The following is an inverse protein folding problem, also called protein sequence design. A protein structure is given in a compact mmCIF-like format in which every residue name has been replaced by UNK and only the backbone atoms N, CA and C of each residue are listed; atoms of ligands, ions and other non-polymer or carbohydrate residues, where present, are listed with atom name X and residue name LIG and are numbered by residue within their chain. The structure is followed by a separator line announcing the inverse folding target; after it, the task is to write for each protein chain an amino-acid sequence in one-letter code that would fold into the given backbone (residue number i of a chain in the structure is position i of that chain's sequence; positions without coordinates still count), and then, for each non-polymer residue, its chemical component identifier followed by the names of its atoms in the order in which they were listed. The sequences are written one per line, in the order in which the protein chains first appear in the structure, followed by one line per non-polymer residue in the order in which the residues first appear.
data_IF_914855501926
#
_entry.id   IF_914855501926
#
_cell.length_a   1.000
_cell.length_b   1.000
_cell.length_c   1.000
_cell.angle_alpha   90.00
_cell.angle_beta   90.00
_cell.angle_gamma   90.00
#
_symmetry.space_group_name_H-M   'P 1'
#
loop_
_entity.id
_entity.type
_entity.pdbx_description
1 polymer ?
#
# COMPACT_ATOMS: atom_id res chain seq x y z
N UNK A 1 -17.27 26.75 -3.09
CA UNK A 1 -15.93 27.39 -3.76
C UNK A 1 -15.04 25.96 -3.49
N UNK A 2 -14.99 25.66 -2.30
CA UNK A 2 -14.00 25.06 -1.38
C UNK A 2 -13.58 23.80 -2.53
N UNK A 3 -14.60 22.83 -2.40
CA UNK A 3 -14.78 21.90 -3.27
C UNK A 3 -13.90 22.15 -4.91
N UNK A 4 -14.38 23.04 -5.59
CA UNK A 4 -13.53 22.98 -6.48
C UNK A 4 -11.70 23.47 -6.61
N UNK A 5 -11.94 24.30 -5.68
CA UNK A 5 -9.67 24.48 -5.22
C UNK A 5 -9.59 22.72 -5.05
N UNK A 6 -10.01 21.79 -4.22
CA UNK A 6 -9.58 20.81 -3.75
C UNK A 6 -9.48 19.96 -5.48
N UNK A 7 -10.71 20.24 -6.21
CA UNK A 7 -10.42 19.49 -7.74
C UNK A 7 -9.92 19.62 -8.59
N UNK A 8 -9.28 21.32 -8.64
CA UNK A 8 -8.49 22.03 -9.44
C UNK A 8 -6.60 21.43 -9.04
N UNK A 9 -6.68 21.78 -7.48
CA UNK A 9 -5.37 20.53 -7.26
C UNK A 9 -4.67 19.74 -7.40
N UNK A 10 -5.98 17.88 -7.47
CA UNK A 10 -6.08 17.15 -7.79
C UNK A 10 -5.83 16.79 -9.42
N UNK A 11 -6.23 17.92 -10.11
CA UNK A 11 -5.96 17.80 -11.55
C UNK A 11 -4.84 18.36 -12.09
N UNK A 12 -4.44 19.14 -11.66
CA UNK A 12 -3.33 19.60 -11.82
C UNK A 12 -2.04 18.81 -11.29
N UNK A 13 -2.09 17.92 -10.59
CA UNK A 13 -1.30 16.66 -9.49
C UNK A 13 -1.18 15.30 -11.19
N UNK A 14 -2.64 14.66 -11.33
CA UNK A 14 -2.84 14.31 -11.79
C UNK A 14 -2.06 13.37 -13.26
N UNK A 15 -1.73 14.54 -14.17
CA UNK A 15 -0.85 13.92 -15.20
C UNK A 15 0.68 13.23 -15.21
N UNK A 16 0.60 14.12 -13.79
CA UNK A 16 2.82 13.43 -13.32
C UNK A 16 2.37 12.04 -12.65
N UNK A 17 1.33 11.90 -11.62
CA UNK A 17 0.67 10.77 -11.24
C UNK A 17 0.73 9.55 -12.22
N UNK A 18 -0.04 10.10 -13.51
CA UNK A 18 -0.21 9.23 -14.48
C UNK A 18 1.25 8.68 -15.35
N UNK A 19 1.89 9.80 -14.95
CA UNK A 19 3.54 9.61 -16.42
C UNK A 19 3.94 8.60 -15.19
N UNK A 20 4.20 8.52 -14.27
CA UNK A 20 4.72 7.68 -12.95
C UNK A 20 4.20 6.58 -13.44
N UNK A 21 2.98 6.38 -13.25
CA UNK A 21 2.23 4.97 -13.54
C UNK A 21 2.87 4.61 -14.84
N UNK A 22 2.31 5.02 -15.75
CA UNK A 22 2.87 4.44 -17.10
C UNK A 22 4.76 4.06 -17.39
N UNK A 23 5.47 4.84 -16.44
CA UNK A 23 6.76 4.44 -16.61
C UNK A 23 7.30 3.15 -15.95
N UNK A 24 6.27 3.16 -14.71
CA UNK A 24 5.97 2.02 -13.80
C UNK A 24 5.80 0.24 -15.01
N UNK A 25 4.62 1.19 -14.91
CA UNK A 25 4.25 -0.29 -16.36
C UNK A 25 4.99 -0.55 -17.47
N UNK A 26 5.91 0.25 -18.15
CA UNK A 26 7.06 -0.06 -18.94
C UNK A 26 8.27 -0.72 -18.61
N UNK A 27 8.51 -0.27 -17.42
CA UNK A 27 9.94 -0.97 -16.95
C UNK A 27 9.56 -2.17 -16.49
N UNK A 28 8.34 -2.19 -16.14
CA UNK A 28 7.64 -3.98 -15.92
C UNK A 28 7.73 -4.97 -16.71
N UNK A 29 6.66 -4.21 -17.79
CA UNK A 29 6.69 -4.95 -19.27
C UNK A 29 7.88 -5.36 -19.97
N UNK A 30 8.79 -4.46 -19.79
CA UNK A 30 10.32 -4.61 -19.80
C UNK A 30 11.04 -5.61 -19.44
N UNK A 31 11.33 -5.15 -18.03
CA UNK A 31 11.57 -6.36 -17.45
C UNK A 31 10.57 -7.99 -17.65
N UNK A 32 9.17 -8.21 -17.51
CA UNK A 32 9.00 -8.91 -17.91
C UNK A 32 9.45 -9.75 -19.45
N UNK A 33 9.28 -8.86 -20.24
CA UNK A 33 10.32 -9.47 -21.76
C UNK A 33 11.39 -9.68 -21.65
N UNK A 34 12.26 -9.03 -20.68
CA UNK A 34 13.71 -10.00 -20.64
C UNK A 34 13.66 -11.50 -20.32
N UNK A 35 12.81 -11.26 -19.11
CA UNK A 35 12.35 -12.88 -18.06
C UNK A 35 12.08 -13.67 -19.19
N UNK A 36 10.90 -13.60 -19.79
CA UNK A 36 10.49 -14.31 -20.96
C UNK A 36 11.19 -15.03 -21.96
N UNK A 37 11.66 -13.88 -22.85
CA UNK A 37 12.77 -14.17 -23.72
C UNK A 37 14.06 -14.94 -23.86
N UNK A 38 14.85 -14.26 -22.30
CA UNK A 38 16.32 -15.08 -22.09
C UNK A 38 15.77 -16.72 -21.26
N UNK A 39 14.82 -17.00 -20.97
CA UNK A 39 14.59 -18.49 -20.04
C UNK A 39 14.95 -18.25 -18.59
N UNK A 40 14.61 -18.12 -17.74
CA UNK A 40 14.64 -18.16 -16.31
C UNK A 40 15.09 -19.62 -15.86
N UNK A 41 16.47 -20.51 -16.62
CA UNK A 41 17.40 -21.48 -16.03
C UNK A 41 18.06 -21.09 -15.13
N UNK A 42 18.02 -20.07 -14.17
CA UNK A 42 18.60 -19.64 -13.17
C UNK A 42 17.99 -19.34 -11.99
N UNK A 43 17.08 -19.26 -11.30
CA UNK A 43 16.15 -19.40 -10.49
C UNK A 43 15.52 -20.20 -9.79
N UNK A 44 15.94 -21.79 -8.99
CA UNK A 44 14.59 -22.58 -8.49
C UNK A 44 14.57 -23.49 -8.86
N UNK A 45 15.13 -24.27 -8.56
CA UNK A 45 14.28 -26.00 -9.45
C UNK A 45 13.63 -26.57 -8.51
N UNK A 46 13.87 -25.75 -6.95
CA UNK A 46 13.33 -26.57 -5.89
C UNK A 46 13.10 -26.09 -4.87
N UNK A 47 11.47 -25.56 -5.30
CA UNK A 47 9.95 -24.75 -4.88
C UNK A 47 9.00 -25.91 -4.88
N UNK A 48 9.72 -27.20 -5.53
CA UNK A 48 8.73 -28.36 -5.82
C UNK A 48 7.04 -28.59 -5.12
N UNK A 49 6.44 -28.44 -5.55
CA UNK A 49 5.25 -29.51 -6.22
C UNK A 49 3.80 -29.53 -5.25
N UNK A 50 3.47 -28.88 -4.26
CA UNK A 50 2.39 -28.92 -3.11
C UNK A 50 1.54 -27.83 -3.18
N UNK A 51 2.54 -26.60 -3.29
CA UNK A 51 1.74 -24.92 -3.06
C UNK A 51 1.27 -24.30 -4.25
N UNK A 52 2.89 -25.21 -5.28
CA UNK A 52 2.55 -23.98 -6.86
C UNK A 52 1.33 -24.04 -7.19
N UNK A 53 0.56 -25.66 -7.49
CA UNK A 53 -0.46 -25.67 -8.68
C UNK A 53 -1.37 -25.31 -7.86
N UNK A 54 -2.05 -25.37 -6.84
CA UNK A 54 -2.87 -24.64 -5.65
C UNK A 54 -2.99 -23.19 -5.71
N UNK A 55 -2.25 -22.76 -5.23
CA UNK A 55 -2.28 -20.83 -5.28
C UNK A 55 -1.61 -20.65 -6.50
N UNK A 56 -1.29 -21.37 -7.56
CA UNK A 56 -1.56 -20.21 -9.08
C UNK A 56 -2.89 -20.25 -9.58
N UNK A 57 -3.86 -21.48 -9.04
CA UNK A 57 -5.02 -21.57 -9.93
C UNK A 57 -5.98 -20.85 -8.66
N UNK A 58 -5.67 -20.49 -7.58
CA UNK A 58 -6.59 -19.79 -6.50
C UNK A 58 -6.44 -18.43 -6.31
N UNK A 59 -4.80 -18.04 -6.15
CA UNK A 59 -4.67 -16.30 -6.05
C UNK A 59 -5.02 -16.16 -7.31
N UNK A 60 -5.24 -15.81 -8.59
CA UNK A 60 -6.21 -15.13 -9.77
C UNK A 60 -7.37 -15.14 -8.81
N UNK A 61 -8.24 -15.67 -8.73
CA UNK A 61 -9.73 -15.98 -8.01
C UNK A 61 -10.21 -15.08 -6.72
N UNK A 62 -8.98 -15.42 -5.71
CA UNK A 62 -9.19 -14.66 -4.47
C UNK A 62 -8.88 -13.03 -5.01
N UNK A 63 -7.66 -12.77 -6.72
CA UNK A 63 -7.63 -11.34 -6.38
C UNK A 63 -8.77 -10.42 -7.31
N UNK A 64 -9.57 -11.31 -7.82
CA UNK A 64 -10.59 -11.22 -8.41
C UNK A 64 -11.67 -10.41 -7.45
N UNK A 65 -12.15 -11.35 -5.89
CA UNK A 65 -12.51 -11.60 -5.00
C UNK A 65 -12.56 -10.02 -4.30
N UNK A 66 -11.14 -9.77 -4.10
CA UNK A 66 -10.56 -8.99 -3.26
C UNK A 66 -11.22 -7.35 -3.94
N UNK A 67 -10.77 -7.42 -5.57
CA UNK A 67 -11.03 -6.86 -6.61
C UNK A 67 -13.19 -5.96 -6.52
N UNK A 68 -13.52 -6.93 -6.15
CA UNK A 68 -14.70 -6.43 -5.73
C UNK A 68 -15.56 -6.92 -4.65
N UNK A 69 -14.25 -6.86 -3.84
CA UNK A 69 -14.79 -7.03 -1.94
C UNK A 69 -14.36 -5.32 -1.33
N UNK A 70 -13.02 -4.57 -2.28
CA UNK A 70 -12.52 -3.60 -1.68
C UNK A 70 -13.91 -2.60 -1.98
N UNK A 71 -14.78 -2.34 -3.28
CA UNK A 71 -15.74 -1.21 -3.28
C UNK A 71 -16.74 -1.72 -2.33
N UNK A 72 -17.06 -2.98 -2.08
CA UNK A 72 -18.45 -3.44 -1.92
C UNK A 72 -17.85 -3.30 0.03
N UNK A 73 -16.99 -3.22 0.39
CA UNK A 73 -16.67 -2.49 1.77
C UNK A 73 -16.50 -1.03 1.74
N UNK A 74 -15.87 -0.49 1.24
CA UNK A 74 -15.36 1.18 1.51
C UNK A 74 -16.47 1.39 0.83
N UNK A 75 -17.11 1.80 -0.31
CA UNK A 75 -18.03 2.57 -0.97
C UNK A 75 -19.24 3.12 0.18
N UNK A 76 -19.63 1.94 0.80
CA UNK A 76 -21.19 2.08 1.72
C UNK A 76 -20.34 3.11 3.24
N UNK A 77 -19.19 2.31 3.72
CA UNK A 77 -18.70 3.52 4.60
C UNK A 77 -18.32 5.08 3.99
N UNK A 78 -17.84 5.00 2.96
CA UNK A 78 -17.46 6.52 2.19
C UNK A 78 -18.67 7.38 2.08
N UNK A 79 -19.66 6.40 1.86
CA UNK A 79 -21.03 7.17 1.27
C UNK A 79 -22.00 7.65 2.87
N UNK A 80 -21.86 6.64 3.81
CA UNK A 80 -22.44 7.36 5.26
C UNK A 80 -21.45 8.54 5.57
N UNK A 81 -20.03 8.42 5.45
CA UNK A 81 -19.27 9.86 6.18
C UNK A 81 -19.93 10.94 5.32
N UNK A 82 -19.70 11.10 3.66
CA UNK A 82 -20.28 11.69 3.26
C UNK A 82 -21.51 12.38 3.37
N UNK A 83 -22.58 11.21 4.05
CA UNK A 83 -23.69 11.99 3.91
C UNK A 83 -24.31 12.94 5.43
N UNK A 84 -22.95 12.19 5.79
CA UNK A 84 -22.94 13.07 7.11
C UNK A 84 -22.17 14.35 7.01
N UNK A 85 -20.96 14.53 6.73
CA UNK A 85 -20.26 16.08 6.29
C UNK A 85 -21.70 16.71 5.15
N UNK A 86 -22.32 16.31 4.81
CA UNK A 86 -23.06 17.59 3.90
C UNK A 86 -24.16 17.82 5.16
N UNK A 87 -24.46 16.71 6.05
CA UNK A 87 -25.29 17.57 7.40
C UNK A 87 -24.78 17.99 8.19
N UNK A 88 -23.21 18.19 8.81
CA UNK A 88 -22.43 18.44 9.33
C UNK A 88 -21.93 20.11 9.21
N UNK A 89 -22.69 21.45 10.48
CA UNK A 89 -22.50 22.62 10.68
C UNK A 89 -21.33 22.89 10.56
N UNK A 90 -20.19 22.01 10.73
CA UNK A 90 -18.85 22.61 10.52
C UNK A 90 -18.58 22.98 12.39
N UNK A 91 -18.86 22.52 13.35
CA UNK A 91 -18.82 22.67 14.73
C UNK A 91 -19.25 21.65 15.50
N UNK A 92 -19.86 20.76 15.30
CA UNK A 92 -20.05 19.65 15.76
C UNK A 92 -18.76 18.51 15.57
N UNK A 93 -18.13 18.38 16.92
CA UNK A 93 -16.72 17.44 17.23
C UNK A 93 -16.70 15.83 17.10
N UNK A 94 -18.60 15.93 17.67
CA UNK A 94 -18.70 14.33 18.09
C UNK A 94 -18.95 13.92 16.38
N UNK A 95 -19.66 14.68 15.58
CA UNK A 95 -20.36 14.16 14.18
C UNK A 95 -19.13 14.35 13.48
N UNK A 96 -18.22 15.13 13.32
CA UNK A 96 -16.64 15.08 12.98
C UNK A 96 -15.82 13.65 13.30
N UNK A 97 -15.89 13.24 14.25
CA UNK A 97 -14.80 12.33 14.77
C UNK A 97 -15.34 10.68 14.64
N UNK A 98 -16.93 11.15 14.03
CA UNK A 98 -17.80 9.91 13.51
C UNK A 98 -17.08 10.20 12.09
N UNK A 99 -16.83 10.94 11.60
CA UNK A 99 -17.08 10.79 9.84
C UNK A 99 -15.57 10.38 10.13
N UNK A 100 -14.81 11.01 10.75
CA UNK A 100 -12.88 10.55 10.43
C UNK A 100 -12.51 9.11 11.02
N UNK A 101 -13.47 8.33 11.86
CA UNK A 101 -13.45 7.05 12.28
C UNK A 101 -13.88 6.05 11.28
N UNK A 102 -14.98 6.74 10.29
CA UNK A 102 -15.63 5.73 9.20
C UNK A 102 -14.58 6.32 7.83
N UNK A 103 -14.31 7.38 7.60
CA UNK A 103 -12.94 7.25 6.62
C UNK A 103 -11.78 6.66 7.39
N UNK A 104 -10.85 6.56 8.28
CA UNK A 104 -10.06 5.88 8.80
C UNK A 104 -10.15 3.94 8.69
N UNK A 105 -11.31 3.30 9.15
CA UNK A 105 -11.91 2.25 8.28
C UNK A 105 -11.78 1.96 6.82
N UNK A 106 -12.31 3.17 5.99
CA UNK A 106 -11.94 2.68 5.04
C UNK A 106 -10.29 3.05 4.35
N UNK A 107 -9.51 3.79 4.80
CA UNK A 107 -8.42 3.90 4.25
C UNK A 107 -7.44 2.58 4.89
N UNK A 108 -8.28 1.93 6.21
CA UNK A 108 -7.30 0.86 7.01
C UNK A 108 -7.93 -0.27 5.80
N UNK A 109 -8.68 -0.19 5.29
CA UNK A 109 -9.72 -1.60 4.63
C UNK A 109 -8.67 -1.47 3.12
N UNK A 110 -8.53 -0.61 2.70
CA UNK A 110 -7.90 0.06 0.95
C UNK A 110 -6.78 -0.33 0.76
N UNK A 111 -5.77 0.18 1.91
CA UNK A 111 -4.32 -0.40 2.47
C UNK A 111 -3.94 -1.61 2.74
N UNK A 112 -4.84 -2.40 3.33
CA UNK A 112 -4.71 -3.91 3.74
C UNK A 112 -5.20 -4.38 2.73
N UNK A 113 -6.30 -3.81 1.43
CA UNK A 113 -6.75 -4.52 0.47
C UNK A 113 -5.48 -4.54 -0.69
N UNK A 114 -4.67 -3.80 -0.55
CA UNK A 114 -3.81 -3.18 -1.66
C UNK A 114 -2.35 -4.05 -1.33
N UNK A 115 -2.28 -4.61 -0.25
CA UNK A 115 -0.80 -4.86 0.86
C UNK A 115 -1.03 -6.83 -0.18
N UNK A 116 -2.20 -7.35 0.17
CA UNK A 116 -2.82 -9.01 0.08
C UNK A 116 -2.86 -8.49 -1.36
N UNK A 117 -2.96 -7.77 -2.53
CA UNK A 117 -3.16 -7.49 -4.12
C UNK A 117 -1.60 -7.79 -4.17
N UNK A 118 -0.64 -7.09 -3.74
CA UNK A 118 0.96 -7.59 -3.83
C UNK A 118 1.39 -8.80 -3.62
N UNK A 119 0.95 -9.64 -2.46
CA UNK A 119 1.22 -10.72 -2.41
C UNK A 119 0.50 -11.93 -3.16
N UNK A 120 -0.75 -11.61 -3.07
CA UNK A 120 -1.52 -12.56 -4.63
C UNK A 120 -1.33 -12.17 -5.95
N UNK A 121 -0.42 -10.52 -6.34
CA UNK A 121 0.30 -10.95 -7.65
C UNK A 121 1.27 -11.89 -7.88
N UNK A 122 2.34 -11.60 -6.84
CA UNK A 122 2.86 -12.67 -6.67
C UNK A 122 3.63 -14.56 -6.62
N UNK A 123 2.45 -14.14 -5.38
CA UNK A 123 1.89 -15.44 -5.90
C UNK A 123 1.34 -16.12 -7.00
N UNK A 124 0.39 -15.50 -7.76
CA UNK A 124 0.19 -15.83 -9.04
C UNK A 124 1.43 -15.95 -10.00
N UNK A 125 2.57 -15.17 -9.75
CA UNK A 125 3.49 -15.23 -11.03
C UNK A 125 4.19 -16.90 -9.81
N UNK A 126 3.98 -17.49 -9.40
CA UNK A 126 4.70 -18.72 -8.90
C UNK A 126 4.84 -19.76 -9.68
N UNK A 127 3.75 -19.74 -10.63
CA UNK A 127 4.02 -20.89 -11.75
C UNK A 127 4.80 -20.51 -13.05
N UNK A 128 5.61 -19.36 -13.02
CA UNK A 128 7.12 -18.58 -13.55
C UNK A 128 6.48 -19.14 -15.09
N UNK A 129 7.25 -20.06 -16.65
CA UNK A 129 7.23 -19.68 -17.82
C UNK A 129 5.82 -20.74 -18.12
N UNK A 130 5.35 -21.88 -17.01
CA UNK A 130 4.47 -22.61 -17.68
C UNK A 130 2.59 -22.21 -17.33
N UNK A 131 2.79 -20.90 -16.78
CA UNK A 131 1.62 -20.17 -16.57
C UNK A 131 1.00 -20.09 -18.00
N UNK A 132 2.03 -19.90 -19.20
CA UNK A 132 1.52 -19.71 -20.63
C UNK A 132 1.31 -21.01 -21.30
N UNK A 133 1.78 -22.25 -20.76
CA UNK A 133 1.50 -23.28 -21.74
C UNK A 133 0.23 -24.16 -21.69
N UNK A 134 -0.56 -23.45 -20.55
CA UNK A 134 -1.76 -23.74 -20.72
C UNK A 134 -3.13 -22.51 -20.58
N UNK A 135 -3.95 -22.68 -21.70
CA UNK A 135 -5.15 -21.41 -21.74
C UNK A 135 -5.58 -21.51 -20.38
N UNK A 136 -5.72 -22.27 -19.02
CA UNK A 136 -6.98 -22.48 -18.39
C UNK A 136 -5.81 -21.40 -17.31
N UNK A 137 -4.52 -21.72 -17.57
CA UNK A 137 -3.51 -20.52 -16.28
C UNK A 137 -3.20 -19.88 -17.29
N UNK A 138 -3.29 -19.35 -18.19
CA UNK A 138 -3.37 -18.14 -19.02
C UNK A 138 -4.22 -17.18 -18.63
N UNK A 139 -4.78 -17.73 -19.08
CA UNK A 139 -6.56 -16.93 -18.43
C UNK A 139 -6.79 -16.51 -16.58
N UNK A 140 -6.05 -17.33 -15.84
CA UNK A 140 -5.77 -16.77 -14.37
C UNK A 140 -4.98 -15.93 -14.26
N UNK A 141 -3.79 -15.77 -15.01
CA UNK A 141 -3.05 -14.81 -15.21
C UNK A 141 -3.25 -13.56 -15.60
N UNK A 142 -3.91 -13.55 -16.74
CA UNK A 142 -4.63 -12.35 -17.19
C UNK A 142 -5.59 -11.73 -16.16
N UNK A 143 -6.88 -12.76 -15.61
CA UNK A 143 -7.71 -11.99 -14.33
C UNK A 143 -7.06 -11.37 -13.58
N UNK A 144 -5.90 -11.89 -12.58
CA UNK A 144 -5.02 -11.11 -11.71
C UNK A 144 -4.27 -10.25 -12.02
N UNK A 145 -4.05 -9.93 -13.38
CA UNK A 145 -3.67 -8.41 -13.68
C UNK A 145 -4.24 -7.73 -13.93
N UNK A 146 -5.47 -8.37 -14.61
CA UNK A 146 -6.78 -6.76 -14.37
C UNK A 146 -7.34 -6.69 -13.35
N UNK A 147 -6.90 -7.83 -12.32
CA UNK A 147 -7.76 -6.98 -10.74
C UNK A 147 -6.77 -6.28 -10.31
N UNK A 148 -5.57 -7.11 -10.16
CA UNK A 148 -4.49 -6.36 -9.54
C UNK A 148 -4.45 -4.74 -9.85
N UNK A 149 -4.78 -4.32 -11.02
CA UNK A 149 -4.58 -2.92 -11.75
C UNK A 149 -6.30 -2.16 -11.29
N UNK A 150 -7.14 -3.24 -11.52
CA UNK A 150 -8.41 -2.74 -10.96
C UNK A 150 -8.32 -2.03 -8.98
N UNK A 151 -7.62 -3.39 -8.38
CA UNK A 151 -7.51 -2.77 -6.72
C UNK A 151 -6.63 -1.48 -7.34
N UNK A 152 -5.74 -0.78 -7.45
CA UNK A 152 -4.78 -0.20 -7.44
C UNK A 152 -5.11 1.06 -7.96
N UNK A 153 -6.07 0.84 -8.98
CA UNK A 153 -7.16 2.21 -9.60
C UNK A 153 -8.08 2.40 -8.67
N UNK A 154 -8.96 1.42 -8.08
CA UNK A 154 -9.49 1.65 -7.00
C UNK A 154 -9.23 2.11 -5.81
N UNK A 155 -7.71 1.88 -5.38
CA UNK A 155 -7.39 2.53 -4.11
C UNK A 155 -6.90 3.89 -3.94
N UNK A 156 -6.75 4.15 -5.11
CA UNK A 156 -6.03 5.55 -5.25
C UNK A 156 -6.94 6.56 -5.62
N UNK A 157 -8.35 5.87 -6.06
CA UNK A 157 -9.60 6.66 -6.15
C UNK A 157 -10.46 6.87 -4.82
N UNK A 158 -10.13 5.88 -4.58
CA UNK A 158 -10.75 5.78 -2.46
C UNK A 158 -9.71 6.61 -1.61
N UNK A 159 -8.74 6.32 -1.34
CA UNK A 159 -7.81 7.20 -1.07
C UNK A 159 -8.49 9.01 -1.11
N UNK A 160 -7.95 9.19 -2.48
CA UNK A 160 -8.31 10.30 -2.78
C UNK A 160 -9.94 11.10 -2.41
N UNK A 161 -10.59 10.26 -2.69
CA UNK A 161 -12.10 10.34 -1.82
C UNK A 161 -12.65 10.68 -0.72
N UNK A 162 -11.24 10.12 0.39
CA UNK A 162 -11.34 9.82 1.88
C UNK A 162 -10.59 11.23 2.17
N UNK A 163 -9.61 11.72 1.71
CA UNK A 163 -8.33 12.81 2.11
C UNK A 163 -9.59 13.70 1.27
N UNK A 164 -10.36 14.11 0.14
CA UNK A 164 -11.00 14.90 -0.13
C UNK A 164 -12.22 15.30 1.11
N UNK A 165 -12.55 14.52 1.53
CA UNK A 165 -13.61 14.28 2.82
C UNK A 165 -12.59 14.89 3.90
N UNK A 166 -11.52 14.79 4.07
CA UNK A 166 -11.04 15.10 5.39
C UNK A 166 -10.54 16.63 5.21
N UNK A 167 -10.26 17.13 4.04
CA UNK A 167 -9.87 18.49 3.03
C UNK A 167 -11.26 19.39 3.64
N UNK A 168 -12.33 18.74 3.61
CA UNK A 168 -13.69 19.72 3.66
C UNK A 168 -13.76 20.00 5.48
N UNK A 169 -14.00 18.99 6.44
CA UNK A 169 -13.56 19.14 7.53
C UNK A 169 -12.19 20.07 8.19
N UNK A 170 -11.30 20.11 7.21
CA UNK A 170 -9.61 20.88 7.81
C UNK A 170 -9.33 21.52 6.00
N UNK A 171 -10.09 22.94 5.90
CA UNK A 171 -9.59 23.30 4.52
C UNK A 171 -7.94 23.88 5.11
N UNK A 172 -7.45 23.77 5.65
CA UNK A 172 -6.00 24.55 5.64
C UNK A 172 -5.02 23.08 5.05
N UNK A 173 -5.77 22.19 4.47
CA UNK A 173 -5.07 21.09 4.43
C UNK A 173 -5.49 20.88 3.00
N UNK A 174 -3.87 21.39 2.34
CA UNK A 174 -3.86 22.11 0.77
C UNK A 174 -3.73 20.19 -0.23
N UNK A 175 -3.01 19.48 0.52
CA UNK A 175 -2.00 18.59 -0.46
C UNK A 175 -2.93 17.32 -0.56
N UNK A 176 -2.78 17.51 -2.25
CA UNK A 176 -3.18 16.71 -3.31
C UNK A 176 -2.77 14.80 -2.94
N UNK A 177 -3.69 14.16 -2.99
CA UNK A 177 -2.88 12.70 -2.77
C UNK A 177 -2.27 11.67 -3.97
N UNK A 178 -2.19 12.91 -5.23
CA UNK A 178 -1.04 12.66 -6.19
C UNK A 178 -0.06 12.66 -6.54
N UNK A 179 0.54 13.92 -5.30
CA UNK A 179 1.17 14.49 -5.20
C UNK A 179 2.62 13.38 -4.82
N UNK A 180 3.63 13.15 -5.65
CA UNK A 180 4.56 12.44 -4.81
C UNK A 180 5.10 12.35 -3.96
N UNK A 181 5.19 13.89 -3.18
CA UNK A 181 5.32 14.88 -2.17
C UNK A 181 4.30 14.19 -0.46
N UNK A 182 3.61 14.17 -1.00
CA UNK A 182 2.07 14.16 -0.50
C UNK A 182 1.64 13.89 1.26
N UNK A 183 2.64 13.06 1.97
CA UNK A 183 3.07 12.77 3.37
C UNK A 183 3.49 13.67 3.77
N UNK A 184 4.57 14.52 3.10
CA UNK A 184 5.28 15.20 3.88
C UNK A 184 4.61 16.75 3.53
N UNK A 185 4.10 17.15 2.66
CA UNK A 185 2.75 18.21 2.08
C UNK A 185 2.16 18.01 3.39
N UNK A 186 1.45 16.77 3.40
CA UNK A 186 0.28 16.90 4.52
C UNK A 186 1.18 17.16 6.03
N UNK A 187 2.11 16.62 6.25
CA UNK A 187 2.39 16.83 7.86
C UNK A 187 2.68 18.24 8.05
N UNK A 188 3.16 18.76 7.13
CA UNK A 188 3.78 20.51 6.72
C UNK A 188 2.59 20.93 6.77
N UNK A 189 1.81 20.83 6.73
CA UNK A 189 -0.07 21.25 7.10
C UNK A 189 -0.62 21.14 8.54
N UNK A 190 -0.13 20.13 9.09
CA UNK A 190 -0.38 20.03 10.40
C UNK A 190 0.07 20.98 11.59
N UNK A 191 -0.52 21.30 12.26
CA UNK A 191 -0.38 21.81 13.73
C UNK A 191 0.73 20.89 14.37
N UNK A 192 1.00 21.81 15.78
CA UNK A 192 1.77 21.29 16.66
C UNK A 192 1.33 19.52 17.49
N UNK A 193 0.26 19.86 17.83
CA UNK A 193 -0.38 18.78 18.20
C UNK A 193 -1.13 17.23 17.55
N UNK A 194 -1.23 17.82 16.48
CA UNK A 194 -0.89 16.72 15.09
C UNK A 194 -0.10 16.20 14.91
N UNK A 195 1.38 16.59 14.85
CA UNK A 195 2.72 16.45 14.74
C UNK A 195 2.86 15.42 15.73
N UNK A 196 2.66 16.23 17.09
CA UNK A 196 2.70 14.91 18.39
C UNK A 196 1.82 13.70 18.34
N UNK A 197 0.91 13.66 17.45
CA UNK A 197 -0.25 12.04 17.57
C UNK A 197 0.22 11.87 16.33
N UNK A 198 0.64 12.01 15.37
CA UNK A 198 1.39 11.13 14.28
C UNK A 198 2.61 10.97 14.58
N UNK A 199 3.22 11.38 15.36
CA UNK A 199 4.69 10.96 15.73
C UNK A 199 4.58 9.64 17.24
N UNK A 200 3.88 9.96 17.81
CA UNK A 200 3.14 8.63 19.09
C UNK A 200 2.71 7.23 18.13
N UNK A 201 2.13 7.77 17.11
CA UNK A 201 1.31 6.75 16.24
C UNK A 201 2.79 5.78 15.56
N UNK A 202 3.35 7.48 14.89
CA UNK A 202 4.84 6.45 13.99
C UNK A 202 5.33 5.45 14.91
N UNK A 203 5.64 6.19 16.30
CA UNK A 203 6.92 5.33 17.05
C UNK A 203 6.48 4.17 17.48
N UNK A 204 5.14 3.99 17.82
CA UNK A 204 4.13 2.67 18.20
C UNK A 204 3.89 2.05 17.08
N UNK A 205 3.99 2.40 15.93
CA UNK A 205 4.19 1.22 14.25
C UNK A 205 5.67 1.10 13.87
N UNK A 206 6.57 1.73 14.89
CA UNK A 206 8.07 1.59 14.09
C UNK A 206 8.35 0.58 15.54
N UNK A 207 8.15 0.21 16.87
CA UNK A 207 8.15 -0.55 17.47
C UNK A 207 7.71 -2.07 17.41
N UNK A 208 6.29 -1.56 16.76
CA UNK A 208 5.62 -3.44 16.42
C UNK A 208 6.11 -3.95 15.02
N UNK A 209 6.62 -3.11 14.10
CA UNK A 209 7.26 -3.53 12.88
C UNK A 209 8.54 -4.13 13.47
N UNK A 210 9.53 -3.23 14.53
CA UNK A 210 10.89 -4.26 14.72
C UNK A 210 10.38 -5.44 15.49
N UNK A 211 9.43 -5.46 16.39
CA UNK A 211 9.03 -7.06 16.94
C UNK A 211 8.50 -7.84 16.13
N UNK A 212 7.48 -7.36 14.89
CA UNK A 212 7.09 -8.58 14.21
C UNK A 212 8.72 -8.94 13.09
N UNK A 213 9.36 -7.90 12.53
CA UNK A 213 10.24 -8.62 11.77
C UNK A 213 11.25 -9.32 12.51
N UNK A 214 11.72 -8.98 14.17
CA UNK A 214 12.70 -10.23 14.68
C UNK A 214 12.01 -11.66 14.56
N UNK A 215 10.43 -11.72 15.13
CA UNK A 215 9.65 -12.75 15.40
C UNK A 215 9.97 -13.56 14.20
N UNK A 216 9.50 -13.10 12.86
CA UNK A 216 9.22 -13.24 11.47
C UNK A 216 11.05 -13.99 10.83
N UNK A 217 12.02 -13.18 11.52
CA UNK A 217 13.52 -13.63 11.49
C UNK A 217 13.80 -15.05 11.90
N UNK A 218 12.61 -15.87 12.89
CA UNK A 218 13.15 -16.22 13.60
C UNK A 218 12.50 -17.55 13.21
N UNK A 219 11.11 -17.57 12.57
CA UNK A 219 10.42 -18.68 12.27
C UNK A 219 10.85 -18.57 10.94
N UNK A 220 11.49 -17.59 9.93
CA UNK A 220 11.87 -18.12 8.30
C UNK A 220 12.80 -18.67 8.89
N UNK A 221 13.98 -18.60 9.67
CA UNK A 221 15.44 -19.37 9.98
C UNK A 221 15.08 -20.66 9.99
N UNK A 222 14.45 -20.77 11.06
CA UNK A 222 13.87 -22.68 11.59
C UNK A 222 13.19 -23.53 10.23
N UNK A 223 11.92 -22.24 9.51
CA UNK A 223 11.29 -22.78 8.15
C UNK A 223 12.39 -23.32 7.14
N UNK A 224 13.42 -23.00 7.02
CA UNK A 224 14.61 -22.71 6.13
C UNK A 224 15.36 -24.21 6.54
N UNK A 225 15.78 -24.72 8.09
CA UNK A 225 16.34 -25.72 8.62
C UNK A 225 14.65 -26.70 8.03
N UNK A 226 13.84 -26.78 8.48
CA UNK A 226 12.69 -27.46 8.54
C UNK A 226 11.76 -28.01 6.97
N UNK A 227 11.93 -27.02 6.08
CA UNK A 227 11.21 -26.99 4.69
C UNK A 227 12.03 -26.85 3.55
N UNK A 228 13.38 -26.30 3.67
CA UNK A 228 14.28 -26.32 2.89
C UNK A 228 13.56 -24.61 1.62
N UNK A 229 12.90 -23.86 2.19
CA UNK A 229 12.84 -22.88 1.18
C UNK A 229 13.91 -21.51 1.43
N UNK A 230 15.09 -22.06 1.82
CA UNK A 230 16.40 -21.27 1.80
C UNK A 230 16.04 -20.09 2.86
N UNK A 231 17.60 -19.29 2.58
CA UNK A 231 17.89 -18.10 3.43
C UNK A 231 16.80 -16.72 2.89
N UNK A 232 16.83 -16.70 1.73
CA UNK A 232 16.79 -15.96 1.15
C UNK A 232 15.15 -14.79 1.81
N UNK A 233 14.27 -15.79 1.94
CA UNK A 233 13.17 -14.96 2.55
C UNK A 233 12.96 -14.52 4.31
N UNK A 234 14.46 -15.13 5.00
CA UNK A 234 14.97 -14.66 5.93
C UNK A 234 15.44 -13.31 5.82
N UNK A 235 16.62 -13.15 5.24
CA UNK A 235 17.18 -12.44 4.36
C UNK A 235 16.17 -10.67 4.00
N UNK A 236 15.50 -10.94 3.15
CA UNK A 236 14.30 -9.85 2.83
C UNK A 236 14.17 -9.33 3.99
N UNK A 237 13.19 -10.08 5.08
CA UNK A 237 13.10 -9.44 6.60
C UNK A 237 13.87 -9.06 6.89
N UNK A 238 15.35 -9.45 7.60
CA UNK A 238 16.50 -8.51 8.01
C UNK A 238 16.71 -7.25 7.40
N UNK A 239 16.79 -7.53 5.85
CA UNK A 239 16.59 -6.14 5.04
C UNK A 239 16.21 -4.90 5.15
N UNK A 240 14.79 -5.57 5.69
CA UNK A 240 13.88 -4.52 5.98
C UNK A 240 13.93 -3.66 7.29
N UNK A 241 14.69 -4.78 8.09
CA UNK A 241 14.69 -4.35 9.56
C UNK A 241 15.64 -3.42 9.84
N UNK A 242 16.72 -4.01 9.18
CA UNK A 242 18.20 -2.64 9.30
C UNK A 242 17.62 -1.27 8.93
N UNK A 243 16.71 -1.32 7.52
CA UNK A 243 16.63 -0.18 7.20
C UNK A 243 16.03 0.69 8.13
N UNK A 244 14.86 -0.07 8.42
CA UNK A 244 14.34 0.76 9.38
C UNK A 244 14.53 1.44 10.44
N UNK A 245 15.89 0.37 11.25
CA UNK A 245 15.99 0.89 12.17
C UNK A 245 17.34 2.12 11.78
N UNK A 246 17.71 2.00 10.58
CA UNK A 246 19.05 2.93 10.10
C UNK A 246 18.67 3.86 10.48
N UNK A 247 17.37 4.14 9.41
CA UNK A 247 16.38 5.46 8.83
C UNK A 247 15.76 6.50 10.45
N UNK A 248 15.70 5.21 11.30
CA UNK A 248 15.25 5.99 12.80
C UNK A 248 16.44 6.69 13.14
N UNK A 249 17.33 5.95 13.75
CA UNK A 249 18.75 6.32 14.11
C UNK A 249 19.23 7.60 13.79
N UNK A 250 19.47 7.61 12.21
CA UNK A 250 19.74 8.49 11.15
C UNK A 250 18.87 9.81 11.44
N UNK A 251 17.75 10.18 11.78
CA UNK A 251 16.66 11.28 11.74
C UNK A 251 16.81 11.34 13.14
N UNK A 252 17.22 10.26 14.39
CA UNK A 252 17.21 10.97 15.65
C UNK A 252 18.29 11.69 15.73
N UNK A 253 19.65 11.26 15.38
CA UNK A 253 21.11 12.02 15.36
C UNK A 253 20.59 13.36 14.95
N UNK A 254 19.78 13.42 13.28
CA UNK A 254 19.76 15.09 13.26
C UNK A 254 19.24 15.54 14.32
N UNK A 255 17.88 15.25 14.34
CA UNK A 255 17.19 16.02 15.61
C UNK A 255 17.76 16.19 16.65
N UNK A 256 18.43 15.72 17.16
CA UNK A 256 19.36 15.70 18.53
C UNK A 256 20.59 16.79 18.21
N UNK A 257 21.02 16.66 16.84
CA UNK A 257 22.03 17.56 16.53
C UNK A 257 21.47 19.06 16.19
N UNK A 258 20.24 19.10 15.81
CA UNK A 258 19.74 20.08 15.61
C UNK A 258 18.87 20.55 16.96
N UNK A 259 18.26 19.98 17.84
CA UNK A 259 18.07 20.53 19.56
C UNK A 259 18.98 21.02 20.28
N UNK A 260 20.36 20.39 20.03
CA UNK A 260 21.42 21.16 20.84
C UNK A 260 22.30 22.51 20.52
N UNK A 261 21.23 22.70 19.19
CA UNK A 261 22.01 24.01 18.93
C UNK A 261 20.66 25.28 18.80
N UNK A 262 19.67 24.69 19.49
CA UNK A 262 18.34 25.61 19.81
C UNK A 262 18.03 25.91 21.31
N UNK A 263 18.71 24.73 22.27
CA UNK A 263 19.64 24.69 23.82
C UNK A 263 20.81 25.68 23.64
#
# INVERSE_FOLDING_TARGET
MENEQIKKANQKALPKFILFCVIGGLVGGIMGYLVAANGLDAMSVDIKAVVSKYVVLTAPWLMLALAVMLPAVTVPYYRKAKKQLALWDGEDEEISDHIENKLSIVQWFTSGSLIISYFLIAASYAGGITMFENAKNMIGFDVAIVAFLAIMAEGVIIQQKSVDCVKVMNPEKTASVYDMKFQKKWLDTCDEAEKIIVGKCAFKAFNVTNSVCSILAIILAISALMFGIGFFPSFIVCLIWIINVSIYCKECLKYSKSGNKIM
#
